data_IF_285140436493
#
_entry.id   IF_285140436493
#
_cell.length_a   1.000
_cell.length_b   1.000
_cell.length_c   1.000
_cell.angle_alpha   90.00
_cell.angle_beta   90.00
_cell.angle_gamma   90.00
#
_symmetry.space_group_name_H-M   'P 1'
#
loop_
_entity.id
_entity.type
_entity.pdbx_description
1 polymer ?
#
# COMPACT_ATOMS: atom_id res chain seq x y z
N UNK A 1 -7.98 -13.87 2.75
CA UNK A 1 -9.00 -14.50 1.86
C UNK A 1 -10.42 -14.45 2.23
N UNK A 2 -10.37 -13.95 3.91
CA UNK A 2 -12.27 -14.43 4.25
C UNK A 2 -13.46 -13.61 4.07
N UNK A 3 -12.65 -12.23 3.04
CA UNK A 3 -14.03 -11.25 2.44
C UNK A 3 -13.98 -11.90 1.05
N UNK A 4 -12.83 -11.86 0.25
CA UNK A 4 -12.36 -12.45 -1.11
C UNK A 4 -13.38 -13.42 -1.84
N UNK A 5 -13.15 -14.56 -0.89
CA UNK A 5 -13.57 -15.85 -1.21
C UNK A 5 -12.92 -17.10 -1.97
N UNK A 6 -12.18 -16.22 -2.60
CA UNK A 6 -11.02 -17.34 -3.74
C UNK A 6 -9.63 -16.35 -4.09
N UNK A 7 -9.08 -17.11 -4.20
CA UNK A 7 -7.21 -16.39 -4.97
C UNK A 7 -7.65 -15.97 -6.47
N UNK A 8 -8.46 -15.90 -6.79
CA UNK A 8 -8.84 -15.39 -8.31
C UNK A 8 -9.49 -14.44 -8.50
N UNK A 9 -10.87 -14.26 -7.17
CA UNK A 9 -11.43 -13.38 -6.87
C UNK A 9 -10.41 -11.91 -6.43
N UNK A 10 -9.50 -12.42 -6.18
CA UNK A 10 -8.31 -11.71 -5.11
C UNK A 10 -7.76 -10.82 -6.01
N UNK A 11 -7.39 -11.99 -7.26
CA UNK A 11 -6.53 -10.78 -8.44
C UNK A 11 -7.59 -9.94 -9.21
N UNK A 12 -8.36 -10.30 -9.44
CA UNK A 12 -9.78 -9.96 -10.32
C UNK A 12 -9.56 -8.47 -9.75
N UNK A 13 -9.74 -8.75 -8.29
CA UNK A 13 -10.01 -7.57 -7.69
C UNK A 13 -8.64 -6.22 -7.54
N UNK A 14 -7.44 -7.10 -6.72
CA UNK A 14 -6.43 -6.38 -6.13
C UNK A 14 -5.41 -6.04 -7.69
N UNK A 15 -5.40 -6.80 -8.93
CA UNK A 15 -4.81 -6.77 -9.45
C UNK A 15 -5.80 -6.44 -11.75
N UNK A 16 -6.44 -6.78 -11.73
CA UNK A 16 -7.03 -6.88 -13.09
C UNK A 16 -7.57 -5.64 -12.84
N UNK A 17 -8.85 -5.30 -11.93
CA UNK A 17 -9.40 -3.73 -12.19
C UNK A 17 -8.78 -2.70 -11.82
N UNK A 18 -7.57 -2.85 -10.84
CA UNK A 18 -6.43 -1.79 -10.80
C UNK A 18 -5.93 -1.41 -12.15
N UNK A 19 -5.33 -2.11 -12.73
CA UNK A 19 -4.30 -2.33 -13.84
C UNK A 19 -5.12 -1.64 -14.76
N UNK A 20 -6.58 -1.86 -15.22
CA UNK A 20 -7.77 -1.90 -16.34
C UNK A 20 -8.23 -0.38 -16.04
N UNK A 21 -8.31 0.25 -14.42
CA UNK A 21 -8.59 1.35 -14.29
C UNK A 21 -7.45 2.07 -14.96
N UNK A 22 -6.10 2.23 -14.15
CA UNK A 22 -4.77 2.57 -14.48
C UNK A 22 -4.79 3.04 -15.96
N UNK A 23 -4.77 1.68 -16.76
CA UNK A 23 -4.98 1.90 -18.35
C UNK A 23 -6.22 2.27 -18.69
N UNK A 24 -6.73 2.93 -18.60
CA UNK A 24 -8.28 3.61 -19.06
C UNK A 24 -7.60 5.39 -18.62
N UNK A 25 -7.31 5.57 -17.80
CA UNK A 25 -6.32 6.99 -16.99
C UNK A 25 -5.53 6.97 -18.24
N UNK A 26 -4.91 6.22 -18.02
CA UNK A 26 -3.38 6.60 -19.02
C UNK A 26 -3.72 7.43 -20.49
N UNK A 27 -5.21 6.43 -21.15
CA UNK A 27 -5.75 7.06 -22.45
C UNK A 27 -6.10 8.30 -21.91
N UNK A 28 -6.68 8.76 -20.92
CA UNK A 28 -7.35 10.07 -20.57
C UNK A 28 -6.41 10.91 -20.39
N UNK A 29 -4.77 10.76 -20.98
CA UNK A 29 -4.18 11.70 -20.16
C UNK A 29 -3.61 11.80 -19.30
N UNK A 30 -3.43 11.22 -18.03
CA UNK A 30 -3.48 11.65 -16.77
C UNK A 30 -1.85 10.94 -16.88
N UNK A 31 -1.08 11.65 -15.82
CA UNK A 31 0.20 11.61 -16.21
C UNK A 31 1.03 11.11 -14.88
N UNK A 32 0.14 11.50 -13.25
CA UNK A 32 0.70 10.96 -12.35
C UNK A 32 -0.17 9.69 -11.50
N UNK A 33 0.20 9.17 -10.85
CA UNK A 33 -0.49 7.68 -10.70
C UNK A 33 -0.22 7.51 -9.01
N UNK A 34 -0.84 7.38 -8.16
CA UNK A 34 -0.63 6.84 -6.98
C UNK A 34 -1.54 5.55 -6.73
N UNK A 35 -0.93 5.01 -5.80
CA UNK A 35 -1.59 3.63 -6.39
C UNK A 35 -1.12 3.00 -4.35
N UNK A 36 -2.19 2.26 -3.93
CA UNK A 36 -2.07 1.81 -2.62
C UNK A 36 -1.91 0.54 -2.77
N UNK A 37 -0.78 -0.05 -2.74
CA UNK A 37 0.12 -1.42 -2.48
C UNK A 37 0.14 -1.89 -1.20
N UNK A 38 1.25 -2.75 -0.88
CA UNK A 38 1.28 -3.16 0.64
C UNK A 38 2.93 -3.50 0.83
N UNK A 39 3.42 -3.30 1.93
CA UNK A 39 4.85 -3.86 2.39
C UNK A 39 5.43 -5.14 2.01
N UNK A 40 6.06 -5.43 1.37
CA UNK A 40 6.45 -6.54 0.70
C UNK A 40 6.20 -7.05 -0.51
N UNK A 41 5.32 -6.31 -1.57
CA UNK A 41 4.54 -6.87 -2.71
C UNK A 41 6.36 -6.90 -3.55
N UNK A 42 5.99 -8.18 -3.85
CA UNK A 42 6.71 -8.60 -4.81
C UNK A 42 6.14 -10.62 -5.97
N UNK A 43 6.65 -9.76 -7.03
CA UNK A 43 5.71 -11.33 -8.21
C UNK A 43 6.68 -12.17 -7.88
N UNK A 44 7.57 -12.51 -7.12
CA UNK A 44 7.93 -13.83 -6.82
C UNK A 44 7.63 -13.94 -5.22
N UNK A 45 6.78 -13.69 -4.52
CA UNK A 45 6.40 -14.18 -3.27
C UNK A 45 5.86 -14.80 -2.81
N UNK A 46 6.48 -15.97 -1.90
CA UNK A 46 5.65 -17.21 -1.28
C UNK A 46 4.14 -17.06 -1.26
N UNK A 47 3.91 -15.82 -0.47
CA UNK A 47 2.61 -15.41 -0.30
C UNK A 47 1.29 -14.65 -1.45
N UNK A 48 0.37 -15.67 -1.76
CA UNK A 48 -0.25 -15.33 -2.90
C UNK A 48 -0.48 -13.60 -2.96
N UNK A 49 -1.17 -12.79 -1.60
CA UNK A 49 -1.44 -11.48 -1.92
C UNK A 49 -0.38 -10.38 -1.85
N UNK A 50 1.18 -11.04 -1.52
CA UNK A 50 2.18 -9.88 -1.97
C UNK A 50 2.62 -10.89 -3.16
N UNK A 51 2.35 -11.69 -3.98
CA UNK A 51 1.97 -11.99 -5.40
C UNK A 51 1.52 -10.86 -6.27
N UNK A 52 0.15 -11.11 -5.67
CA UNK A 52 -0.88 -10.36 -6.13
C UNK A 52 -0.43 -8.72 -6.25
N UNK A 53 0.04 -8.19 -5.34
CA UNK A 53 0.24 -6.44 -5.14
C UNK A 53 1.71 -6.31 -6.11
N UNK A 54 2.82 -7.59 -6.11
CA UNK A 54 3.94 -7.42 -6.80
C UNK A 54 3.25 -7.24 -8.63
N UNK A 55 2.39 -8.55 -8.62
CA UNK A 55 1.92 -8.09 -9.99
C UNK A 55 1.19 -6.77 -10.47
N UNK A 56 0.25 -6.25 -9.10
CA UNK A 56 -0.59 -5.32 -9.77
C UNK A 56 0.42 -4.09 -9.51
N UNK A 57 1.97 -3.75 -9.33
CA UNK A 57 2.74 -2.79 -9.34
C UNK A 57 3.69 -2.71 -10.84
N UNK A 58 4.28 -4.35 -11.02
CA UNK A 58 4.81 -4.26 -12.56
C UNK A 58 4.05 -3.82 -13.60
N UNK A 59 3.19 -4.40 -13.51
CA UNK A 59 1.81 -4.16 -14.61
C UNK A 59 1.64 -2.63 -14.71
N UNK A 60 1.49 -2.12 -13.82
CA UNK A 60 1.15 -0.24 -13.48
C UNK A 60 2.22 0.37 -13.96
N UNK A 61 3.37 -0.19 -13.68
CA UNK A 61 5.05 0.30 -14.00
C UNK A 61 5.43 0.56 -15.08
N UNK A 62 4.53 -0.41 -16.04
CA UNK A 62 4.67 -0.89 -17.47
C UNK A 62 3.99 0.07 -18.69
N UNK A 63 2.65 0.38 -17.58
CA UNK A 63 1.53 1.52 -18.62
C UNK A 63 2.71 2.80 -18.72
N UNK A 64 3.71 3.07 -18.28
CA UNK A 64 4.98 4.48 -18.52
C UNK A 64 3.86 5.69 -18.22
N UNK A 65 3.00 5.94 -17.09
CA UNK A 65 3.04 7.48 -16.48
C UNK A 65 4.41 7.93 -15.95
N UNK A 66 4.13 9.45 -16.80
CA UNK A 66 5.14 10.29 -16.07
C UNK A 66 5.46 10.02 -14.78
N UNK A 67 4.66 10.17 -13.63
CA UNK A 67 5.26 9.82 -12.42
C UNK A 67 4.35 8.52 -12.06
N UNK A 68 4.54 7.43 -11.17
CA UNK A 68 3.91 6.68 -10.24
C UNK A 68 4.38 6.06 -9.38
N UNK A 69 3.99 6.72 -7.95
CA UNK A 69 4.35 5.82 -6.66
C UNK A 69 3.23 5.16 -6.45
N UNK A 70 4.18 4.12 -5.70
CA UNK A 70 3.25 2.75 -4.77
C UNK A 70 3.39 3.36 -3.31
N UNK A 71 2.41 3.81 -3.08
CA UNK A 71 2.42 3.23 -1.23
C UNK A 71 2.37 2.21 -0.97
N UNK A 72 3.02 1.59 -0.12
CA UNK A 72 3.68 0.84 0.52
C UNK A 72 3.43 0.41 1.86
N UNK A 73 1.65 0.81 2.64
CA UNK A 73 2.21 0.85 4.23
C UNK A 73 2.18 -0.75 4.35
N UNK A 74 2.35 -0.79 5.93
CA UNK A 74 2.13 -1.58 6.63
C UNK A 74 0.66 -2.12 7.04
N UNK A 75 0.73 -2.96 8.07
CA UNK A 75 -1.14 -3.12 8.47
C UNK A 75 -1.48 -1.52 9.09
N UNK A 76 -2.51 -1.46 7.74
CA UNK A 76 -3.51 -0.24 8.14
C UNK A 76 -4.31 -0.42 9.57
N UNK A 77 -4.09 0.55 10.90
CA UNK A 77 -4.93 0.78 11.53
C UNK A 77 -5.78 1.71 11.69
N UNK A 78 -6.96 1.31 12.20
CA UNK A 78 -8.48 1.51 11.92
C UNK A 78 -9.61 1.16 13.23
N UNK A 79 -10.49 1.44 13.25
CA UNK A 79 -11.59 1.25 14.34
C UNK A 79 -12.50 0.35 13.39
N UNK A 80 -12.46 -0.75 13.44
CA UNK A 80 -13.02 -1.61 12.38
C UNK A 80 -14.25 -1.76 13.41
N UNK A 81 -15.21 -1.51 13.13
CA UNK A 81 -16.75 -2.36 13.62
C UNK A 81 -16.86 -3.41 14.11
N UNK A 82 -16.50 -4.46 13.45
CA UNK A 82 -16.08 -5.64 13.79
C UNK A 82 -15.14 -5.70 14.57
N UNK A 83 -15.19 -5.78 15.72
CA UNK A 83 -14.11 -5.69 17.18
C UNK A 83 -14.08 -7.27 16.90
N UNK A 84 -13.01 -8.31 16.49
CA UNK A 84 -12.21 -9.46 17.22
C UNK A 84 -12.13 -9.47 18.36
N UNK A 85 -12.63 -9.60 19.40
CA UNK A 85 -12.50 -9.49 20.42
C UNK A 85 -10.77 -9.91 21.08
N UNK A 86 -10.25 -10.70 20.32
CA UNK A 86 -8.72 -10.70 20.34
C UNK A 86 -8.29 -9.48 20.27
N UNK A 87 -8.35 -8.33 20.03
CA UNK A 87 -7.53 -7.40 19.92
C UNK A 87 -6.86 -6.51 20.85
N UNK A 88 -7.57 -6.78 21.91
CA UNK A 88 -6.45 -5.81 23.11
C UNK A 88 -5.40 -6.32 23.53
N UNK A 89 -4.93 -7.53 23.56
CA UNK A 89 -3.90 -8.18 23.80
C UNK A 89 -2.87 -8.22 22.76
N UNK A 90 -3.50 -7.62 21.58
CA UNK A 90 -2.75 -7.89 20.93
C UNK A 90 -2.16 -6.48 19.98
N UNK A 91 -2.96 -5.21 20.63
CA UNK A 91 -2.58 -4.17 20.50
C UNK A 91 -1.81 -3.68 21.55
N UNK A 92 -1.82 -4.21 23.00
CA UNK A 92 -1.31 -4.09 23.68
C UNK A 92 0.12 -4.71 23.54
N UNK A 93 0.31 -5.98 23.28
CA UNK A 93 1.45 -6.77 22.70
C UNK A 93 1.97 -5.68 21.67
N UNK A 94 1.38 -5.03 20.46
CA UNK A 94 2.38 -4.28 19.89
C UNK A 94 2.93 -2.91 20.11
N UNK A 95 2.11 -2.46 20.89
CA UNK A 95 2.39 -1.12 21.61
C UNK A 95 3.96 -1.14 22.10
N UNK A 96 4.04 -2.01 22.91
CA UNK A 96 5.18 -2.88 23.73
C UNK A 96 6.29 -3.39 22.90
N UNK A 97 6.08 -3.82 21.82
CA UNK A 97 7.33 -4.40 20.78
C UNK A 97 7.61 -3.01 19.99
N UNK A 98 6.27 -2.04 19.52
CA UNK A 98 6.67 -0.94 18.52
C UNK A 98 8.03 -0.30 18.76
N UNK A 99 8.12 0.31 20.17
CA UNK A 99 9.53 0.91 20.61
C UNK A 99 10.49 -0.11 20.25
N UNK A 100 11.09 -1.05 20.48
CA UNK A 100 11.95 -2.25 19.75
C UNK A 100 12.10 -2.55 18.08
N UNK A 101 11.19 -2.22 17.51
CA UNK A 101 11.10 -2.33 15.72
C UNK A 101 11.83 -1.12 15.77
N UNK A 102 13.20 -0.92 15.15
CA UNK A 102 14.24 -0.11 14.67
C UNK A 102 14.14 0.02 13.54
N UNK A 103 14.84 0.36 12.83
CA UNK A 103 14.68 0.91 11.31
C UNK A 103 14.07 0.01 10.13
N UNK A 104 14.15 -0.64 9.19
CA UNK A 104 13.54 -1.18 8.43
C UNK A 104 12.08 -1.83 9.10
N UNK A 105 12.19 -2.19 10.63
CA UNK A 105 10.97 -2.88 11.11
C UNK A 105 9.92 -1.99 11.11
N UNK A 106 9.84 -0.79 11.43
CA UNK A 106 9.23 0.47 11.40
C UNK A 106 8.26 0.31 11.04
N UNK A 107 8.12 -0.18 9.57
CA UNK A 107 7.56 -0.22 8.30
C UNK A 107 6.43 -1.20 8.96
N UNK A 108 6.64 -2.10 9.59
CA UNK A 108 5.40 -3.23 9.72
C UNK A 108 4.65 -2.44 11.58
N UNK A 109 4.95 -1.08 11.78
CA UNK A 109 4.17 -0.69 12.81
C UNK A 109 2.64 -0.46 12.29
N UNK A 110 1.80 -0.39 12.57
CA UNK A 110 0.55 -0.06 12.14
C UNK A 110 0.39 1.47 11.73
N UNK A 111 -0.19 1.42 10.41
CA UNK A 111 -0.25 3.22 9.97
C UNK A 111 -1.54 3.63 9.78
N UNK A 112 -2.40 4.71 10.64
CA UNK A 112 -3.55 5.31 10.55
C UNK A 112 -3.94 5.53 8.89
N UNK A 113 -5.01 5.36 8.49
CA UNK A 113 -5.62 5.38 6.88
C UNK A 113 -5.04 6.83 6.74
N UNK A 114 -5.24 7.54 7.53
CA UNK A 114 -5.56 9.03 7.42
C UNK A 114 -3.67 9.58 7.50
N UNK A 115 -2.99 9.03 7.80
CA UNK A 115 -1.90 9.66 7.37
C UNK A 115 -1.51 8.89 6.50
N UNK A 116 -1.49 8.06 5.84
CA UNK A 116 -1.82 7.62 4.49
C UNK A 116 -2.05 8.51 3.12
N UNK A 117 -3.30 8.91 3.24
CA UNK A 117 -3.82 9.90 2.63
C UNK A 117 -3.32 11.17 2.57
N UNK A 118 -3.02 11.55 4.09
CA UNK A 118 -1.81 13.02 4.08
C UNK A 118 -0.97 12.98 3.26
N UNK A 119 0.07 11.60 3.28
CA UNK A 119 1.32 11.79 2.69
C UNK A 119 0.98 11.24 0.96
N UNK A 120 -0.62 10.97 0.74
CA UNK A 120 -0.57 10.83 -0.65
C UNK A 120 -0.76 12.98 -0.88
N UNK A 121 -1.45 13.87 -0.44
CA UNK A 121 -1.91 14.81 -0.77
C UNK A 121 -0.84 15.80 -0.80
N UNK A 122 0.30 15.13 0.17
CA UNK A 122 1.47 16.04 0.18
C UNK A 122 2.60 15.87 -1.07
N UNK A 123 2.23 14.19 -1.36
CA UNK A 123 3.17 13.74 -2.60
C UNK A 123 2.63 14.91 -3.79
N UNK A 124 1.63 14.90 -3.59
CA UNK A 124 0.93 15.69 -5.40
C UNK A 124 1.48 16.77 -5.82
N UNK A 125 1.51 17.50 -4.77
CA UNK A 125 2.37 19.13 -4.63
C UNK A 125 3.74 18.86 -4.59
N UNK A 126 4.41 17.78 -4.65
CA UNK A 126 6.31 17.72 -4.64
C UNK A 126 6.34 17.68 -5.71
N UNK A 127 7.67 17.98 -6.29
CA UNK A 127 8.21 17.19 -7.34
C UNK A 127 9.10 15.78 -7.60
N UNK A 128 8.50 14.57 -8.05
CA UNK A 128 9.08 13.63 -8.15
C UNK A 128 10.24 13.23 -9.02
N UNK A 129 10.97 13.28 -8.14
CA UNK A 129 12.48 13.19 -8.82
C UNK A 129 12.84 12.10 -9.77
N UNK A 130 11.79 10.88 -9.50
CA UNK A 130 12.04 9.51 -10.32
C UNK A 130 10.62 9.22 -11.06
N UNK A 131 10.45 8.87 -11.99
CA UNK A 131 9.28 7.73 -12.76
C UNK A 131 8.50 7.70 -11.63
N UNK A 132 9.20 6.57 -11.41
CA UNK A 132 8.55 5.33 -10.27
C UNK A 132 9.18 5.48 -8.92
N UNK A 133 8.36 5.34 -7.59
CA UNK A 133 8.39 5.63 -6.62
C UNK A 133 7.74 4.69 -5.43
N UNK A 134 8.21 4.27 -4.83
CA UNK A 134 8.09 3.34 -3.37
C UNK A 134 7.85 3.71 -2.41
N UNK A 135 7.07 4.26 -1.69
CA UNK A 135 6.65 5.14 -0.21
C UNK A 135 6.36 3.78 0.55
N UNK A 136 7.33 3.94 1.83
CA UNK A 136 7.13 2.77 2.89
C UNK A 136 5.98 3.48 3.78
N UNK A 137 5.28 3.02 5.04
CA UNK A 137 4.65 3.46 6.26
C UNK A 137 5.89 4.45 7.09
N UNK A 138 6.85 4.37 7.24
CA UNK A 138 8.53 5.01 8.00
C UNK A 138 8.03 6.68 7.02
N UNK A 139 8.21 6.57 5.72
CA UNK A 139 8.05 7.91 4.81
C UNK A 139 7.02 8.44 4.85
N UNK A 140 5.59 7.72 4.89
CA UNK A 140 4.61 8.34 4.69
C UNK A 140 4.10 8.94 6.54
N UNK A 141 4.51 8.76 7.55
CA UNK A 141 4.48 9.28 9.02
C UNK A 141 5.44 10.12 8.53
N UNK A 142 6.28 10.85 8.08
CA UNK A 142 7.03 11.89 8.14
C UNK A 142 7.30 12.64 6.99
N UNK A 143 6.39 12.55 6.00
CA UNK A 143 5.45 13.36 4.60
C UNK A 143 3.82 13.97 5.55
N UNK A 144 3.49 13.07 6.49
CA UNK A 144 2.04 13.05 7.18
C UNK A 144 2.66 14.05 8.24
N UNK A 145 3.35 14.23 8.90
CA UNK A 145 3.63 15.22 9.73
C UNK A 145 4.10 16.90 9.39
#
# INVERSE_FOLDING_TARGET
>A
MKKAGSKENLRAIDVDLVVNTATKMKKMGVERLYVVSCLGANTKAMSHYLQCKGDMEAQIEALGFTGTTFMQPGPLAGNRDEQRTDEKLLQGAMKLISPLMIGKLKNYVPIEAELVAKAINRLVFMNQESRVSRVTSQKMRVLAA
#
